data_IF_903025659566
#
_entry.id   IF_903025659566
#
_cell.length_a   1.000
_cell.length_b   1.000
_cell.length_c   1.000
_cell.angle_alpha   90.00
_cell.angle_beta   90.00
_cell.angle_gamma   90.00
#
_symmetry.space_group_name_H-M   'P 1'
#
loop_
_entity.id
_entity.type
_entity.pdbx_description
1 polymer ?
2 non-polymer ?
3 water ?
#
# COMPACT_ATOMS: atom_id res chain seq x y z
N UNK A 1 -2.46 3.91 -17.72
CA UNK A 1 -3.07 2.58 -17.41
C UNK A 1 -2.35 1.95 -16.22
N UNK A 2 -3.09 1.09 -15.58
CA UNK A 2 -2.64 0.35 -14.43
C UNK A 2 -1.88 -0.92 -14.78
N UNK A 3 -1.86 -1.30 -16.07
CA UNK A 3 -1.56 -2.66 -16.35
C UNK A 3 -0.14 -3.20 -15.98
N UNK A 4 0.87 -2.34 -15.98
CA UNK A 4 2.21 -2.83 -15.56
C UNK A 4 2.28 -3.09 -14.09
N UNK A 5 1.34 -2.60 -13.27
CA UNK A 5 1.29 -2.89 -11.83
C UNK A 5 0.79 -4.26 -11.48
N UNK A 6 0.10 -4.90 -12.43
CA UNK A 6 -0.65 -6.17 -12.11
C UNK A 6 0.30 -7.29 -11.93
N UNK A 7 0.01 -8.19 -11.02
CA UNK A 7 0.82 -9.35 -10.78
C UNK A 7 1.16 -9.57 -9.34
N UNK A 8 2.13 -10.41 -9.08
CA UNK A 8 2.53 -10.81 -7.75
C UNK A 8 3.93 -10.22 -7.50
N UNK A 9 4.09 -9.56 -6.35
CA UNK A 9 5.25 -8.80 -5.97
C UNK A 9 5.72 -9.13 -4.57
N UNK A 10 7.02 -9.19 -4.35
CA UNK A 10 7.57 -9.53 -3.08
C UNK A 10 8.44 -8.38 -2.55
N UNK A 11 8.34 -8.11 -1.25
CA UNK A 11 9.12 -7.02 -0.65
C UNK A 11 10.59 -7.38 -0.61
N UNK A 12 11.44 -6.54 -1.15
CA UNK A 12 12.88 -6.77 -1.11
C UNK A 12 13.65 -5.65 -0.42
N UNK A 13 13.06 -4.52 -0.10
CA UNK A 13 13.78 -3.45 0.60
C UNK A 13 12.75 -2.62 1.34
N UNK A 14 13.13 -2.06 2.48
CA UNK A 14 12.27 -1.16 3.23
C UNK A 14 13.04 -0.13 3.98
N UNK A 15 12.65 1.15 3.83
CA UNK A 15 13.34 2.22 4.52
C UNK A 15 12.30 3.00 5.33
N UNK A 16 12.54 3.21 6.63
CA UNK A 16 11.71 4.06 7.52
C UNK A 16 10.31 3.55 7.76
N UNK A 17 10.07 2.24 7.68
CA UNK A 17 8.73 1.73 7.99
C UNK A 17 8.39 1.91 9.45
N UNK A 18 9.36 1.79 10.32
CA UNK A 18 9.13 1.98 11.74
C UNK A 18 8.68 3.39 11.99
N UNK A 19 9.27 4.38 11.37
CA UNK A 19 8.85 5.74 11.56
C UNK A 19 7.38 5.98 11.11
N UNK A 20 7.06 5.42 9.94
CA UNK A 20 5.69 5.51 9.45
C UNK A 20 4.70 4.86 10.45
N UNK A 21 4.95 3.62 10.84
CA UNK A 21 4.08 2.95 11.77
C UNK A 21 3.96 3.68 13.11
N UNK A 22 5.06 4.23 13.62
CA UNK A 22 5.04 4.97 14.87
C UNK A 22 4.19 6.21 14.73
N UNK A 23 4.28 6.88 13.59
CA UNK A 23 3.47 8.09 13.30
C UNK A 23 2.00 7.77 13.33
N UNK A 24 1.62 6.58 12.88
CA UNK A 24 0.22 6.13 12.94
C UNK A 24 -0.21 5.61 14.30
N UNK A 25 0.69 5.58 15.29
CA UNK A 25 0.44 5.04 16.61
C UNK A 25 0.40 3.59 16.74
N UNK A 26 1.01 2.87 15.82
CA UNK A 26 1.09 1.43 15.91
C UNK A 26 1.96 1.05 17.13
N UNK A 27 1.48 0.10 17.89
CA UNK A 27 2.23 -0.28 19.12
C UNK A 27 3.60 -0.97 18.86
N UNK A 28 4.49 -0.91 19.85
CA UNK A 28 5.89 -1.31 19.64
C UNK A 28 6.00 -2.77 19.22
N UNK A 29 5.15 -3.64 19.78
CA UNK A 29 5.23 -5.04 19.50
C UNK A 29 4.79 -5.37 18.11
N UNK A 30 3.75 -4.71 17.62
CA UNK A 30 3.38 -4.87 16.23
C UNK A 30 4.49 -4.30 15.31
N UNK A 31 5.12 -3.17 15.67
CA UNK A 31 6.16 -2.65 14.80
C UNK A 31 7.28 -3.69 14.78
N UNK A 32 7.58 -4.29 15.88
CA UNK A 32 8.69 -5.23 15.94
C UNK A 32 8.50 -6.31 14.93
N UNK A 33 7.34 -6.95 14.97
CA UNK A 33 7.10 -8.11 14.09
C UNK A 33 7.03 -7.58 12.66
N UNK A 34 6.38 -6.41 12.45
CA UNK A 34 6.28 -5.89 11.07
C UNK A 34 7.60 -5.54 10.39
N UNK A 35 8.56 -5.14 11.20
CA UNK A 35 9.89 -4.79 10.70
C UNK A 35 10.61 -6.01 10.10
N UNK A 36 10.21 -7.21 10.47
CA UNK A 36 10.81 -8.47 10.00
C UNK A 36 9.87 -9.24 9.08
N UNK A 37 8.75 -8.64 8.73
CA UNK A 37 7.80 -9.31 7.79
C UNK A 37 8.08 -8.88 6.35
N UNK A 38 8.04 -9.89 5.46
CA UNK A 38 8.17 -9.66 4.03
C UNK A 38 6.88 -10.04 3.31
N UNK A 39 6.04 -9.05 3.05
CA UNK A 39 4.79 -9.38 2.43
C UNK A 39 4.92 -9.72 0.96
N UNK A 40 3.90 -10.41 0.49
CA UNK A 40 3.60 -10.56 -0.94
C UNK A 40 2.42 -9.70 -1.27
N UNK A 41 2.48 -8.87 -2.32
CA UNK A 41 1.34 -8.10 -2.76
C UNK A 41 0.88 -8.64 -4.11
N UNK A 42 -0.41 -8.89 -4.26
CA UNK A 42 -0.99 -9.35 -5.52
C UNK A 42 -1.95 -8.29 -6.00
N UNK A 43 -1.81 -7.83 -7.22
CA UNK A 43 -2.67 -6.73 -7.78
C UNK A 43 -3.33 -7.33 -9.00
N UNK A 44 -4.63 -7.32 -8.97
CA UNK A 44 -5.44 -7.90 -10.07
C UNK A 44 -6.45 -6.90 -10.49
N UNK A 45 -6.87 -7.03 -11.72
CA UNK A 45 -7.93 -6.17 -12.24
C UNK A 45 -9.02 -6.96 -12.92
N UNK A 46 -10.24 -6.43 -12.84
CA UNK A 46 -11.35 -6.95 -13.62
C UNK A 46 -12.14 -5.76 -14.08
N UNK A 47 -11.93 -5.37 -15.35
CA UNK A 47 -12.41 -4.04 -15.80
C UNK A 47 -11.73 -2.92 -15.07
N UNK A 48 -12.50 -1.95 -14.50
CA UNK A 48 -11.89 -0.91 -13.77
C UNK A 48 -11.97 -1.17 -12.25
N UNK A 49 -12.20 -2.45 -11.89
CA UNK A 49 -12.16 -2.85 -10.47
C UNK A 49 -10.82 -3.52 -10.19
N UNK A 50 -10.06 -2.95 -9.29
CA UNK A 50 -8.78 -3.49 -8.88
C UNK A 50 -8.92 -4.19 -7.52
N UNK A 51 -8.24 -5.34 -7.37
CA UNK A 51 -8.14 -6.01 -6.11
C UNK A 51 -6.71 -6.06 -5.66
N UNK A 52 -6.46 -5.63 -4.47
CA UNK A 52 -5.06 -5.54 -3.93
C UNK A 52 -5.01 -6.35 -2.69
N UNK A 53 -4.27 -7.45 -2.76
CA UNK A 53 -4.05 -8.39 -1.68
C UNK A 53 -2.68 -8.21 -1.07
N UNK A 54 -2.56 -8.16 0.22
CA UNK A 54 -1.29 -8.13 0.85
C UNK A 54 -1.24 -9.25 1.88
N UNK A 55 -0.32 -10.18 1.62
CA UNK A 55 -0.25 -11.43 2.40
C UNK A 55 1.03 -11.49 3.21
N UNK A 56 0.94 -12.05 4.41
CA UNK A 56 2.18 -12.29 5.18
C UNK A 56 1.87 -13.30 6.27
N UNK A 57 2.96 -13.61 6.97
CA UNK A 57 2.86 -14.40 8.17
C UNK A 57 2.32 -13.71 9.37
N UNK A 58 2.17 -12.40 9.30
CA UNK A 58 1.66 -11.63 10.39
C UNK A 58 0.26 -11.13 10.16
N UNK A 59 0.10 -10.19 9.26
CA UNK A 59 -1.19 -9.63 8.94
C UNK A 59 -1.49 -9.90 7.46
N UNK A 60 -2.77 -9.95 7.10
CA UNK A 60 -3.25 -10.10 5.74
C UNK A 60 -4.38 -9.13 5.48
N UNK A 61 -4.38 -8.47 4.32
CA UNK A 61 -5.43 -7.60 3.90
C UNK A 61 -5.85 -7.87 2.45
N UNK A 62 -7.06 -7.40 2.15
CA UNK A 62 -7.58 -7.38 0.81
C UNK A 62 -8.53 -6.24 0.65
N UNK A 63 -8.33 -5.46 -0.42
CA UNK A 63 -9.29 -4.43 -0.81
C UNK A 63 -9.65 -4.60 -2.25
N UNK A 64 -10.88 -4.22 -2.56
CA UNK A 64 -11.31 -4.07 -3.97
C UNK A 64 -11.86 -2.67 -4.11
N UNK A 65 -11.60 -2.04 -5.24
CA UNK A 65 -12.05 -0.69 -5.46
C UNK A 65 -12.16 -0.43 -6.94
N UNK A 66 -13.03 0.53 -7.25
CA UNK A 66 -13.10 1.12 -8.55
C UNK A 66 -12.22 2.35 -8.59
N UNK A 67 -11.37 2.46 -9.61
CA UNK A 67 -10.52 3.58 -9.69
C UNK A 67 -11.32 4.90 -9.62
N UNK A 68 -10.84 5.81 -8.79
CA UNK A 68 -11.44 7.11 -8.64
C UNK A 68 -12.79 7.19 -7.95
N UNK A 69 -13.16 6.12 -7.24
CA UNK A 69 -14.39 6.01 -6.41
C UNK A 69 -14.10 5.69 -4.99
N UNK A 70 -14.62 6.46 -4.05
CA UNK A 70 -14.28 6.25 -2.66
C UNK A 70 -14.82 4.92 -2.17
N UNK A 71 -14.09 4.31 -1.23
CA UNK A 71 -14.49 3.10 -0.55
C UNK A 71 -14.14 3.12 0.93
N UNK A 72 -14.89 2.39 1.75
CA UNK A 72 -14.55 2.24 3.12
C UNK A 72 -13.44 1.18 3.25
N UNK A 73 -12.54 1.32 4.16
CA UNK A 73 -11.42 0.39 4.35
C UNK A 73 -11.12 0.26 5.84
N UNK A 74 -10.73 -0.94 6.23
CA UNK A 74 -10.20 -1.18 7.55
C UNK A 74 -8.78 -1.70 7.38
N UNK A 75 -7.81 -0.88 7.79
CA UNK A 75 -6.41 -1.11 7.49
C UNK A 75 -5.81 -2.25 8.35
N UNK A 76 -4.57 -2.62 8.03
CA UNK A 76 -3.90 -3.72 8.69
C UNK A 76 -3.76 -3.43 10.15
N UNK A 77 -3.59 -2.16 10.52
CA UNK A 77 -3.60 -1.66 11.92
C UNK A 77 -4.92 -1.18 12.50
N UNK A 78 -5.99 -1.55 11.83
CA UNK A 78 -7.37 -1.43 12.29
C UNK A 78 -7.84 -0.01 12.34
N UNK A 79 -7.36 0.82 11.44
CA UNK A 79 -7.96 2.11 11.24
C UNK A 79 -9.12 1.99 10.29
N UNK A 80 -10.22 2.64 10.61
CA UNK A 80 -11.42 2.75 9.75
C UNK A 80 -11.35 4.01 8.95
N UNK A 81 -11.08 3.91 7.66
CA UNK A 81 -10.77 5.04 6.85
C UNK A 81 -11.62 5.12 5.64
N UNK A 82 -11.70 6.30 5.05
CA UNK A 82 -12.30 6.57 3.75
C UNK A 82 -11.18 6.68 2.75
N UNK A 83 -11.25 5.88 1.70
CA UNK A 83 -10.16 5.71 0.77
C UNK A 83 -10.54 5.97 -0.63
N UNK A 84 -9.56 6.39 -1.45
CA UNK A 84 -9.68 6.54 -2.88
C UNK A 84 -8.38 6.22 -3.55
N UNK A 85 -8.41 5.47 -4.63
CA UNK A 85 -7.21 5.18 -5.39
C UNK A 85 -7.39 5.68 -6.78
N UNK A 86 -6.36 6.39 -7.29
CA UNK A 86 -6.40 6.90 -8.66
C UNK A 86 -5.05 6.76 -9.26
N UNK A 87 -5.01 6.58 -10.59
CA UNK A 87 -3.78 6.88 -11.32
C UNK A 87 -3.50 8.36 -11.47
N UNK A 88 -2.28 8.73 -11.14
CA UNK A 88 -1.86 10.16 -11.12
C UNK A 88 -0.40 10.19 -11.48
N UNK A 89 -0.01 10.72 -12.66
CA UNK A 89 1.35 10.74 -13.13
C UNK A 89 1.94 9.39 -13.30
N UNK A 90 1.07 8.42 -13.65
CA UNK A 90 1.41 7.03 -13.85
C UNK A 90 1.61 6.23 -12.58
N UNK A 91 1.34 6.87 -11.46
CA UNK A 91 1.45 6.21 -10.13
C UNK A 91 0.09 5.81 -9.67
N UNK A 92 -0.05 4.70 -8.98
CA UNK A 92 -1.29 4.39 -8.19
C UNK A 92 -1.25 5.09 -6.88
N UNK A 93 -2.10 6.07 -6.68
CA UNK A 93 -2.13 6.87 -5.50
C UNK A 93 -3.29 6.53 -4.63
N UNK A 94 -3.05 5.99 -3.43
CA UNK A 94 -4.09 5.58 -2.48
C UNK A 94 -4.08 6.60 -1.35
N UNK A 95 -5.18 7.28 -1.17
CA UNK A 95 -5.35 8.34 -0.19
C UNK A 95 -6.32 7.79 0.86
N UNK A 96 -5.92 7.72 2.12
CA UNK A 96 -6.77 7.36 3.20
C UNK A 96 -7.02 8.56 4.09
N UNK A 97 -8.27 8.73 4.54
CA UNK A 97 -8.72 9.88 5.36
C UNK A 97 -9.49 9.33 6.54
N UNK A 98 -9.15 9.79 7.72
CA UNK A 98 -9.88 9.46 8.95
C UNK A 98 -9.57 10.48 10.05
N UNK A 99 -10.59 10.91 10.76
CA UNK A 99 -10.42 11.84 11.87
C UNK A 99 -9.66 13.08 11.46
N UNK A 100 -9.81 13.54 10.23
CA UNK A 100 -9.06 14.68 9.71
C UNK A 100 -7.62 14.40 9.32
N UNK A 101 -7.14 13.19 9.58
CA UNK A 101 -5.77 12.75 9.23
C UNK A 101 -5.80 12.23 7.80
N UNK A 102 -4.62 12.22 7.18
CA UNK A 102 -4.50 11.68 5.89
C UNK A 102 -3.20 10.86 5.84
N UNK A 103 -3.19 9.79 5.04
CA UNK A 103 -1.95 9.14 4.68
C UNK A 103 -2.04 8.70 3.23
N UNK A 104 -0.94 8.77 2.47
CA UNK A 104 -0.90 8.33 1.10
C UNK A 104 0.01 7.12 0.98
N UNK A 105 -0.44 6.20 0.13
CA UNK A 105 0.31 4.99 -0.23
C UNK A 105 0.46 5.07 -1.73
N UNK A 106 1.64 5.44 -2.21
CA UNK A 106 1.88 5.75 -3.57
C UNK A 106 2.74 4.65 -4.22
N UNK A 107 2.26 4.03 -5.32
CA UNK A 107 3.03 3.00 -6.00
C UNK A 107 3.47 3.45 -7.40
N UNK A 108 4.75 3.29 -7.71
CA UNK A 108 5.32 3.75 -8.96
C UNK A 108 6.24 2.65 -9.49
N UNK A 109 6.28 2.44 -10.79
CA UNK A 109 7.19 1.52 -11.42
C UNK A 109 8.44 2.26 -11.87
N UNK A 110 9.54 1.85 -11.31
CA UNK A 110 10.86 2.41 -11.66
C UNK A 110 11.74 1.26 -12.01
N UNK A 111 12.13 1.23 -13.26
CA UNK A 111 12.99 0.15 -13.70
C UNK A 111 12.50 -1.27 -13.44
N UNK A 112 11.19 -1.46 -13.55
CA UNK A 112 10.56 -2.74 -13.36
C UNK A 112 10.27 -3.14 -11.93
N UNK A 113 10.72 -2.32 -11.00
CA UNK A 113 10.42 -2.56 -9.62
C UNK A 113 9.25 -1.66 -9.20
N UNK A 114 8.45 -2.11 -8.27
CA UNK A 114 7.36 -1.33 -7.76
C UNK A 114 7.73 -0.72 -6.41
N UNK A 115 7.81 0.60 -6.41
CA UNK A 115 8.21 1.40 -5.30
C UNK A 115 6.96 1.94 -4.62
N UNK A 116 6.81 1.57 -3.38
CA UNK A 116 5.67 1.99 -2.56
C UNK A 116 6.17 3.01 -1.58
N UNK A 117 5.64 4.21 -1.67
CA UNK A 117 6.00 5.33 -0.78
C UNK A 117 4.82 5.60 0.12
N UNK A 118 5.06 5.51 1.43
CA UNK A 118 4.06 5.70 2.48
C UNK A 118 4.34 6.99 3.22
N UNK A 119 3.39 7.93 3.25
CA UNK A 119 3.57 9.23 3.92
C UNK A 119 2.47 9.45 4.92
N UNK A 120 2.83 9.73 6.16
CA UNK A 120 1.88 10.16 7.17
C UNK A 120 2.63 11.19 8.05
N UNK A 121 1.97 12.35 8.24
CA UNK A 121 2.64 13.41 8.98
C UNK A 121 3.87 13.82 8.22
N UNK A 122 5.00 13.71 8.87
CA UNK A 122 6.26 13.96 8.21
C UNK A 122 7.01 12.70 7.80
N UNK A 123 6.52 11.55 8.28
CA UNK A 123 7.18 10.27 8.05
C UNK A 123 7.00 9.79 6.62
N UNK A 124 8.10 9.44 5.97
CA UNK A 124 8.15 8.97 4.60
C UNK A 124 8.88 7.66 4.54
N UNK A 125 8.17 6.58 4.22
CA UNK A 125 8.73 5.27 4.12
C UNK A 125 8.75 4.87 2.68
N UNK A 126 9.84 4.23 2.22
CA UNK A 126 9.93 3.69 0.89
C UNK A 126 10.14 2.20 0.91
N UNK A 127 9.28 1.45 0.27
CA UNK A 127 9.34 0.02 0.20
C UNK A 127 9.46 -0.46 -1.25
N UNK A 128 10.38 -1.35 -1.50
CA UNK A 128 10.62 -1.76 -2.88
C UNK A 128 10.20 -3.21 -3.00
N UNK A 129 9.35 -3.49 -4.00
CA UNK A 129 8.78 -4.76 -4.36
C UNK A 129 9.34 -5.19 -5.76
N UNK A 130 9.58 -6.48 -5.79
CA UNK A 130 10.13 -7.12 -7.02
C UNK A 130 9.14 -8.12 -7.54
N UNK A 131 9.06 -8.19 -8.86
CA UNK A 131 8.03 -8.94 -9.55
C UNK A 131 8.33 -10.36 -9.53
N UNK A 132 7.44 -11.13 -8.94
CA UNK A 132 7.48 -12.60 -8.95
C UNK A 132 6.78 -13.24 -10.20
N UNK A 133 5.64 -12.71 -10.61
CA UNK A 133 4.83 -13.27 -11.66
C UNK A 133 3.88 -12.19 -12.25
X LIG B 1 2.96 -2.71 2.54
X LIG B 1 2.08 -3.01 1.81
X LIG B 1 4.20 -3.04 2.33
X LIG B 1 2.79 -1.90 3.79
X LIG B 1 1.33 -1.56 4.12
X LIG B 1 1.17 -0.77 5.43
X LIG B 1 -0.28 -0.90 5.95
X LIG B 1 -0.59 0.15 7.04
X LIG B 1 0.29 0.11 8.25
X LIG B 1 0.18 -1.20 8.96
X LIG B 1 1.26 -1.23 10.01
X LIG B 1 1.14 -2.40 10.95
X LIG B 1 1.02 -3.72 10.31
X LIG B 1 2.14 -4.00 9.36
X LIG B 1 2.12 -5.47 8.90
X LIG B 1 3.09 -5.76 7.79
X LIG B 1 2.75 -5.10 6.46
X LIG B 1 1.29 -5.31 6.02
X LIG B 1 0.94 -6.82 5.76
X LIG B 1 -0.54 -6.93 5.40
#
# INVERSE_FOLDING_TARGET
>A
MVDAFLGTWKLVDSKNFDDYMKSLGVGFATRQVASMTKPTTIIEKNGDILTLKTHSTFKNTEISFKLGVEFDETTADDRKVKSIVTLDGGKLVHLQKWDGQETTLVRELIDGKLILTLTHGTAVCTRTYEKEA
>B hetero
1 STE C1 O1 O2 C2 C3 C4 C5 C6 C7 C8 C9 C10 C11 C12 C13 C14 C15 C16 C17 C18
#
